data_IF_324322150879
#
_entry.id   IF_324322150879
#
_cell.length_a   1.000
_cell.length_b   1.000
_cell.length_c   1.000
_cell.angle_alpha   90.00
_cell.angle_beta   90.00
_cell.angle_gamma   90.00
#
_symmetry.space_group_name_H-M   'P 1'
#
loop_
_entity.id
_entity.type
_entity.pdbx_description
1 polymer ?
#
# COMPACT_ATOMS: atom_id res chain seq x y z
N UNK A 1 -15.08 3.07 14.65
CA UNK A 1 -15.84 3.62 13.66
C UNK A 1 -16.21 4.36 13.54
N UNK A 2 -16.64 5.73 13.78
CA UNK A 2 -16.94 7.20 13.56
C UNK A 2 -15.50 7.49 12.18
N UNK A 3 -14.65 7.19 13.11
CA UNK A 3 -13.17 8.06 12.55
C UNK A 3 -12.99 6.99 10.88
N UNK A 4 -13.47 5.72 10.56
CA UNK A 4 -13.71 4.79 9.78
C UNK A 4 -14.56 5.58 8.65
N UNK A 5 -15.85 5.37 9.02
CA UNK A 5 -16.98 5.65 8.18
C UNK A 5 -16.53 6.70 7.67
N UNK A 6 -16.15 8.36 8.32
CA UNK A 6 -15.55 8.80 8.28
C UNK A 6 -14.64 9.34 6.81
N UNK A 7 -13.57 8.58 7.32
CA UNK A 7 -12.46 8.56 6.76
C UNK A 7 -12.44 7.90 5.32
N UNK A 8 -13.55 6.34 5.11
CA UNK A 8 -13.78 5.96 4.02
C UNK A 8 -14.68 6.87 2.84
N UNK A 9 -15.48 6.97 3.85
CA UNK A 9 -16.68 7.69 2.86
C UNK A 9 -16.36 9.29 2.08
N UNK A 10 -15.43 9.92 3.05
CA UNK A 10 -15.42 11.30 3.16
C UNK A 10 -14.07 12.03 2.36
N UNK A 11 -13.28 11.41 2.79
CA UNK A 11 -11.62 11.18 2.30
C UNK A 11 -10.73 10.07 1.54
N UNK A 12 -11.09 9.24 1.38
CA UNK A 12 -10.04 8.19 0.67
C UNK A 12 -10.73 8.16 -0.52
N UNK A 13 -12.17 8.45 -1.06
CA UNK A 13 -12.81 8.65 -3.03
C UNK A 13 -12.50 10.27 -3.46
N UNK A 14 -11.75 11.00 -2.63
CA UNK A 14 -11.29 12.18 -3.03
C UNK A 14 -9.95 12.19 -3.90
N UNK A 15 -10.03 12.72 -5.11
CA UNK A 15 -8.79 12.57 -6.10
C UNK A 15 -7.86 13.63 -5.56
N UNK A 16 -7.92 14.56 -4.90
CA UNK A 16 -7.16 15.53 -4.22
C UNK A 16 -6.11 15.90 -4.92
N UNK A 17 -6.62 16.64 -6.52
CA UNK A 17 -5.93 17.20 -7.65
C UNK A 17 -5.54 18.64 -7.02
N UNK A 18 -6.99 19.31 -6.54
CA UNK A 18 -5.92 20.53 -5.49
C UNK A 18 -6.48 20.83 -4.30
N UNK A 19 -5.65 21.48 -3.87
CA UNK A 19 -5.63 21.85 -1.78
C UNK A 19 -6.82 22.57 -1.67
N UNK A 20 -7.98 23.17 -2.54
CA UNK A 20 -9.08 23.65 -2.32
C UNK A 20 -10.27 22.95 -2.29
N UNK A 21 -10.15 21.81 -2.52
CA UNK A 21 -10.84 20.47 -1.93
C UNK A 21 -11.29 20.33 -1.05
N UNK A 22 -9.92 20.57 0.08
CA UNK A 22 -9.55 20.40 1.34
C UNK A 22 -10.70 21.48 2.46
N UNK A 23 -10.51 22.45 1.89
CA UNK A 23 -10.96 23.76 2.40
C UNK A 23 -12.42 24.03 2.32
N UNK A 24 -12.97 22.71 2.03
CA UNK A 24 -14.98 22.84 2.33
C UNK A 24 -14.97 22.75 3.83
N UNK A 25 -16.15 23.59 4.37
CA UNK A 25 -16.18 23.63 5.76
C UNK A 25 -17.41 21.77 6.35
N UNK A 26 -17.22 20.91 5.14
CA UNK A 26 -17.77 20.29 5.92
C UNK A 26 -16.61 18.80 5.98
N UNK A 27 -15.18 18.92 5.13
CA UNK A 27 -13.89 18.56 4.85
C UNK A 27 -12.84 18.98 6.35
N UNK A 28 -12.99 20.49 5.99
CA UNK A 28 -12.34 20.96 7.57
C UNK A 28 -12.73 20.01 8.72
N UNK A 29 -14.52 20.20 9.62
CA UNK A 29 -14.86 20.14 10.43
C UNK A 29 -14.70 18.31 10.51
N UNK A 30 -14.81 17.75 9.20
CA UNK A 30 -13.86 16.07 9.27
C UNK A 30 -12.53 15.78 9.79
N UNK A 31 -11.75 16.88 9.37
CA UNK A 31 -10.59 16.30 9.14
C UNK A 31 -10.06 16.95 10.64
N UNK A 32 -10.13 17.76 11.36
CA UNK A 32 -10.81 17.62 12.88
C UNK A 32 -11.11 16.82 14.39
N UNK A 33 -12.26 16.29 13.35
CA UNK A 33 -12.50 14.92 13.94
C UNK A 33 -11.79 13.89 13.82
N UNK A 34 -11.31 13.44 13.02
CA UNK A 34 -10.04 12.41 12.83
C UNK A 34 -8.57 12.21 12.66
N UNK A 35 -8.31 13.70 13.99
CA UNK A 35 -7.12 13.66 14.49
C UNK A 35 -6.09 14.08 13.94
N UNK A 36 -6.32 14.44 12.13
CA UNK A 36 -4.98 14.20 11.12
C UNK A 36 -3.78 15.13 11.88
N UNK A 37 -4.22 15.91 12.69
CA UNK A 37 -2.90 16.87 13.47
C UNK A 37 -2.41 16.46 14.51
N UNK A 38 -2.33 15.19 15.09
CA UNK A 38 -1.96 13.96 15.75
C UNK A 38 -1.48 12.98 15.85
N UNK A 39 -0.03 12.98 15.51
CA UNK A 39 0.37 11.35 15.06
C UNK A 39 -0.50 10.40 15.98
N UNK A 40 0.13 8.90 14.98
CA UNK A 40 -0.89 7.82 15.59
C UNK A 40 0.08 7.12 17.41
N UNK A 41 1.19 7.35 17.33
CA UNK A 41 1.90 7.09 18.72
C UNK A 41 1.42 8.32 19.58
N UNK A 42 1.26 9.60 19.57
CA UNK A 42 0.69 10.05 20.66
C UNK A 42 -0.80 9.70 20.58
N UNK A 43 -1.56 9.23 19.93
CA UNK A 43 -2.85 8.95 19.47
C UNK A 43 -3.41 7.42 20.57
N UNK A 44 -1.99 6.66 20.26
CA UNK A 44 -2.46 5.30 20.53
C UNK A 44 -1.98 5.82 22.44
N UNK A 45 -0.98 6.43 22.76
CA UNK A 45 -0.45 6.74 23.93
C UNK A 45 -1.30 6.85 25.17
N UNK A 46 -2.76 7.75 24.64
CA UNK A 46 -3.47 7.89 25.42
C UNK A 46 -4.56 6.69 25.81
N UNK A 47 -4.59 6.11 25.38
CA UNK A 47 -5.46 4.61 25.33
C UNK A 47 -4.62 3.60 26.21
N UNK A 48 -3.35 3.34 25.97
CA UNK A 48 -2.95 2.25 26.29
C UNK A 48 -0.98 2.82 27.00
N UNK A 49 -0.99 2.31 28.21
CA UNK A 49 0.02 2.42 29.10
C UNK A 49 1.10 1.17 29.08
N UNK A 50 0.41 0.48 28.54
CA UNK A 50 1.83 -0.68 28.09
C UNK A 50 2.79 -0.89 26.75
N UNK A 51 3.59 -1.07 27.01
CA UNK A 51 4.60 -0.89 25.44
C UNK A 51 4.16 -1.49 24.58
N UNK A 52 3.68 -2.69 24.81
CA UNK A 52 3.56 -4.37 24.31
C UNK A 52 2.06 -3.61 23.52
N UNK A 53 1.24 -3.51 24.13
CA UNK A 53 -0.46 -2.99 23.49
C UNK A 53 0.06 -1.41 22.40
N UNK A 54 0.88 -0.77 23.21
CA UNK A 54 1.15 0.22 21.77
C UNK A 54 2.14 0.03 20.71
N UNK A 55 2.96 -0.59 21.03
CA UNK A 55 3.97 -1.37 19.97
C UNK A 55 2.67 -2.34 18.69
N UNK A 56 2.32 -3.27 19.47
CA UNK A 56 0.61 -3.76 19.22
C UNK A 56 0.06 -2.57 17.38
N UNK A 57 -0.51 -1.74 17.94
CA UNK A 57 -1.39 -0.50 17.98
C UNK A 57 -0.79 0.32 16.82
N UNK A 58 0.45 0.39 17.11
CA UNK A 58 1.67 1.50 15.98
C UNK A 58 1.88 0.79 14.89
N UNK A 59 1.96 -0.69 15.41
CA UNK A 59 2.89 -1.65 14.36
C UNK A 59 2.17 -1.55 12.24
N UNK A 60 1.15 -1.54 11.99
CA UNK A 60 0.29 -1.49 11.03
C UNK A 60 1.04 0.03 10.29
N UNK A 61 0.91 1.02 10.76
CA UNK A 61 1.59 1.91 9.93
C UNK A 61 2.74 1.65 9.60
N UNK A 62 3.81 0.63 10.07
CA UNK A 62 4.98 0.19 8.95
C UNK A 62 4.54 -0.27 7.89
N UNK A 63 3.58 -1.00 7.78
CA UNK A 63 2.85 -1.09 6.11
C UNK A 63 2.80 0.09 5.28
N UNK A 64 2.53 0.82 5.83
CA UNK A 64 2.16 2.28 5.09
C UNK A 64 3.68 2.84 4.95
N UNK A 65 5.11 2.15 4.66
CA UNK A 65 6.31 2.72 4.60
C UNK A 65 6.52 3.94 5.43
N UNK A 66 6.09 4.10 6.78
CA UNK A 66 6.27 5.25 7.57
C UNK A 66 6.31 5.08 9.20
N UNK A 67 6.86 5.98 9.99
CA UNK A 67 7.16 5.52 11.06
C UNK A 67 5.54 5.65 12.44
N UNK A 68 5.49 5.59 13.14
CA UNK A 68 4.17 6.20 14.30
C UNK A 68 3.99 7.46 14.61
N UNK A 69 5.49 7.87 14.79
CA UNK A 69 5.80 9.32 14.95
C UNK A 69 5.09 10.47 14.02
N UNK A 70 5.52 9.92 12.92
CA UNK A 70 5.60 11.04 11.74
C UNK A 70 3.96 10.88 11.11
N UNK A 71 3.55 9.87 11.34
CA UNK A 71 2.45 9.30 10.36
C UNK A 71 0.59 9.90 11.17
N UNK A 72 -0.03 10.39 10.36
CA UNK A 72 -1.45 10.75 10.77
C UNK A 72 -2.23 9.85 11.69
N UNK A 73 -2.80 10.26 13.14
CA UNK A 73 -4.06 9.51 13.54
C UNK A 73 -4.75 8.91 13.29
N UNK A 74 -5.48 9.68 12.21
CA UNK A 74 -6.11 8.69 11.39
C UNK A 74 -6.29 7.59 10.81
N UNK A 75 -4.95 6.95 10.32
CA UNK A 75 -4.21 5.49 10.22
C UNK A 75 -4.41 5.08 11.42
N UNK A 76 -5.26 5.22 12.72
CA UNK A 76 -5.84 4.34 13.41
C UNK A 76 -6.98 3.68 12.84
N UNK A 77 -7.76 4.11 11.77
CA UNK A 77 -8.53 3.36 11.07
C UNK A 77 -8.43 1.95 10.65
N UNK A 78 -7.17 1.31 10.29
CA UNK A 78 -6.28 0.43 9.71
C UNK A 78 -6.46 -0.42 11.33
N UNK A 79 -6.36 -0.53 12.49
CA UNK A 79 -6.54 -0.88 13.74
C UNK A 79 -8.43 -0.93 13.60
N UNK A 80 -8.93 -0.27 13.28
CA UNK A 80 -10.60 -0.66 13.52
C UNK A 80 -10.89 -1.97 12.34
N UNK A 81 -10.41 -1.64 10.69
CA UNK A 81 -10.38 -3.04 9.79
C UNK A 81 -9.99 -4.05 10.21
N UNK A 82 -8.69 -4.41 10.82
CA UNK A 82 -7.94 -5.48 11.33
C UNK A 82 -9.05 -6.30 12.27
N UNK A 83 -9.55 -5.50 13.56
CA UNK A 83 -9.87 -5.88 15.06
C UNK A 83 -11.78 -6.09 14.64
N UNK A 84 -12.03 -5.04 13.57
CA UNK A 84 -13.64 -5.39 13.50
C UNK A 84 -14.43 -6.11 12.23
N UNK A 85 -13.79 -5.28 10.94
CA UNK A 85 -14.31 -6.20 10.08
C UNK A 85 -13.56 -7.68 10.11
N UNK A 86 -12.31 -7.64 10.43
CA UNK A 86 -12.19 -9.35 10.15
C UNK A 86 -10.47 -9.61 9.36
N UNK A 87 -9.91 -10.65 9.62
CA UNK A 87 -9.08 -10.84 8.43
C UNK A 87 -9.72 -11.98 8.31
N UNK A 88 -9.48 -12.35 6.72
CA UNK A 88 -10.15 -13.54 5.60
C UNK A 88 -8.85 -13.85 5.02
N UNK A 89 -9.80 -15.20 4.77
CA UNK A 89 -8.45 -16.26 3.90
C UNK A 89 -8.97 -16.85 3.08
N UNK A 90 -8.27 -16.82 1.34
CA UNK A 90 -9.37 -17.44 0.59
C UNK A 90 -8.64 -18.66 0.87
N UNK A 91 -9.13 -20.39 0.74
CA UNK A 91 -9.19 -21.45 0.74
C UNK A 91 -8.48 -21.83 -0.57
N UNK A 92 -7.28 -22.14 -0.43
CA UNK A 92 -6.14 -22.00 -1.56
C UNK A 92 -5.16 -21.03 -1.85
N UNK A 93 -5.37 -20.07 -0.60
CA UNK A 93 -4.52 -19.21 -0.78
C UNK A 93 -4.62 -18.19 -1.79
N UNK A 94 -3.72 -17.06 -1.42
CA UNK A 94 -4.30 -15.53 -2.26
C UNK A 94 -4.32 -15.34 -3.52
N UNK A 95 -3.58 -16.46 -4.58
CA UNK A 95 -3.59 -16.87 -5.77
C UNK A 95 -5.06 -16.85 -6.31
N UNK A 96 -5.89 -17.66 -5.08
CA UNK A 96 -7.09 -17.54 -5.77
C UNK A 96 -8.00 -16.44 -6.19
N UNK A 97 -7.54 -15.48 -5.31
CA UNK A 97 -8.45 -14.04 -5.66
C UNK A 97 -8.24 -13.47 -7.29
N UNK A 98 -7.10 -14.10 -7.57
CA UNK A 98 -5.95 -13.67 -9.09
C UNK A 98 -7.01 -14.79 -9.77
N UNK A 99 -6.80 -15.90 -9.58
CA UNK A 99 -7.98 -16.97 -10.37
C UNK A 99 -9.10 -16.42 -10.69
N UNK A 100 -9.51 -16.42 -9.50
CA UNK A 100 -11.27 -16.13 -9.67
C UNK A 100 -11.44 -14.91 -10.71
N UNK A 101 -10.60 -13.87 -10.25
CA UNK A 101 -10.36 -12.56 -11.34
C UNK A 101 -10.51 -12.44 -12.65
N UNK A 102 -9.82 -13.89 -13.30
CA UNK A 102 -8.75 -13.97 -14.40
C UNK A 102 -9.95 -14.98 -15.03
N UNK A 103 -10.92 -15.63 -14.18
CA UNK A 103 -11.96 -16.44 -14.72
C UNK A 103 -12.71 -15.32 -15.02
N UNK A 104 -13.39 -14.71 -14.50
CA UNK A 104 -14.52 -13.79 -14.43
C UNK A 104 -14.38 -12.96 -15.71
N UNK A 105 -13.02 -12.18 -16.08
CA UNK A 105 -12.45 -11.40 -16.84
C UNK A 105 -12.51 -12.36 -18.10
N UNK A 106 -12.33 -13.38 -18.17
CA UNK A 106 -12.23 -14.14 -19.29
C UNK A 106 -14.20 -14.61 -19.73
N UNK A 107 -14.95 -14.71 -18.85
CA UNK A 107 -16.16 -14.71 -19.03
C UNK A 107 -16.97 -13.50 -19.14
N UNK A 108 -16.44 -12.45 -19.15
CA UNK A 108 -17.03 -10.88 -19.67
C UNK A 108 -16.41 -10.97 -20.83
N UNK A 109 -15.54 -11.83 -21.48
CA UNK A 109 -15.01 -11.64 -22.80
C UNK A 109 -13.86 -10.84 -23.10
N UNK A 110 -13.04 -10.60 -21.73
CA UNK A 110 -11.54 -9.46 -21.87
C UNK A 110 -10.51 -10.79 -22.42
N UNK A 111 -9.85 -10.19 -23.31
CA UNK A 111 -8.95 -10.62 -23.92
C UNK A 111 -7.47 -10.33 -23.09
N UNK A 112 -6.95 -11.35 -22.63
CA UNK A 112 -5.70 -11.22 -21.72
C UNK A 112 -4.52 -11.93 -22.21
N UNK A 113 -3.51 -11.22 -22.24
CA UNK A 113 -2.20 -11.74 -22.95
C UNK A 113 -1.51 -11.38 -21.77
N UNK A 114 -0.83 -12.68 -21.00
CA UNK A 114 0.38 -12.47 -20.63
C UNK A 114 2.05 -12.57 -21.52
N UNK A 115 3.50 -12.56 -20.92
CA UNK A 115 4.42 -12.95 -21.33
C UNK A 115 4.50 -11.84 -22.48
N UNK A 116 3.81 -10.11 -22.40
CA UNK A 116 3.49 -9.28 -23.40
C UNK A 116 3.92 -8.01 -22.87
N UNK A 117 5.30 -7.49 -22.73
CA UNK A 117 6.09 -6.32 -22.15
C UNK A 117 5.44 -5.23 -22.57
N UNK A 118 4.72 -4.19 -22.13
CA UNK A 118 4.35 -3.04 -22.72
C UNK A 118 5.48 -2.42 -23.04
N UNK A 119 5.90 -2.08 -24.28
CA UNK A 119 7.17 -1.40 -24.80
C UNK A 119 7.22 0.27 -24.62
N UNK A 120 6.10 0.93 -25.06
CA UNK A 120 5.60 1.89 -25.25
C UNK A 120 4.00 2.19 -25.22
N UNK A 121 3.59 3.58 -24.57
CA UNK A 121 2.52 3.65 -24.85
C UNK A 121 2.28 4.85 -26.14
N UNK A 122 1.66 4.75 -27.24
CA UNK A 122 1.00 5.46 -28.59
C UNK A 122 0.34 6.90 -27.86
N UNK A 123 0.70 7.66 -28.36
CA UNK A 123 0.05 9.03 -28.46
C UNK A 123 0.09 9.55 -29.74
N UNK A 124 -1.01 10.58 -30.25
CA UNK A 124 -1.05 10.82 -31.26
C UNK A 124 -2.04 12.20 -30.80
N UNK A 125 -1.61 13.39 -30.97
CA UNK A 125 -2.01 14.54 -31.21
C UNK A 125 -2.50 15.09 -29.86
N UNK A 126 -1.71 14.51 -28.74
CA UNK A 126 -1.17 14.52 -26.99
C UNK A 126 -2.42 12.99 -26.27
N UNK A 127 -3.24 12.54 -26.87
CA UNK A 127 -4.08 11.35 -26.63
C UNK A 127 -3.41 10.24 -26.71
N UNK A 128 -3.46 9.45 -25.38
CA UNK A 128 -3.17 7.66 -25.73
C UNK A 128 -3.96 7.12 -26.83
N UNK A 129 -3.29 6.55 -27.74
CA UNK A 129 -4.42 5.69 -28.98
C UNK A 129 -3.61 4.44 -29.22
N UNK A 130 -2.89 3.64 -27.81
CA UNK A 130 -2.82 2.22 -27.73
C UNK A 130 -1.20 2.10 -27.18
N UNK A 131 -0.89 0.56 -27.55
CA UNK A 131 0.29 0.30 -26.81
C UNK A 131 1.24 -0.32 -27.92
N UNK A 132 2.23 -0.50 -27.68
CA UNK A 132 3.30 -1.16 -28.57
C UNK A 132 3.56 -2.36 -27.44
N UNK A 133 3.60 -3.40 -28.01
CA UNK A 133 4.17 -4.84 -27.00
C UNK A 133 4.87 -5.79 -28.20
N UNK A 134 5.81 -6.44 -27.78
CA UNK A 134 6.74 -7.35 -28.56
C UNK A 134 6.52 -7.04 -30.02
N UNK A 135 7.21 -5.52 -30.15
CA UNK A 135 7.35 -4.79 -31.35
C UNK A 135 5.92 -4.87 -32.14
N UNK A 136 5.07 -4.95 -32.02
CA UNK A 136 3.24 -4.57 -32.41
C UNK A 136 2.96 -3.71 -31.83
N UNK A 137 2.15 -3.16 -32.67
CA UNK A 137 1.02 -1.68 -32.43
C UNK A 137 -0.27 -2.15 -31.86
N UNK A 138 -0.93 -2.31 -31.04
CA UNK A 138 -2.04 -2.39 -30.48
C UNK A 138 -2.97 -0.87 -30.21
N UNK A 139 -4.03 -1.08 -31.12
CA UNK A 139 -4.60 0.75 -31.12
C UNK A 139 -5.66 0.33 -30.18
N UNK A 140 -5.86 1.41 -29.52
CA UNK A 140 -7.04 1.36 -28.21
C UNK A 140 -7.66 2.76 -28.10
N UNK A 141 -9.06 3.22 -27.92
CA UNK A 141 -9.81 4.03 -27.47
C UNK A 141 -9.35 4.50 -26.28
N UNK A 142 -9.02 4.07 -25.59
CA UNK A 142 -8.52 4.23 -23.91
C UNK A 142 -7.52 3.44 -23.81
N UNK A 143 -6.45 4.13 -23.05
CA UNK A 143 -5.13 3.23 -22.40
C UNK A 143 -5.07 3.52 -21.02
N UNK A 144 -5.28 2.30 -20.00
CA UNK A 144 -5.61 2.71 -18.10
C UNK A 144 -4.19 1.99 -17.91
N UNK A 145 -3.27 2.78 -17.43
CA UNK A 145 -1.71 2.21 -16.70
C UNK A 145 -2.25 1.23 -15.65
N UNK A 146 -2.16 0.24 -15.38
CA UNK A 146 -2.11 -0.29 -13.64
C UNK A 146 -0.80 -0.20 -13.31
N UNK A 147 0.48 -0.07 -13.69
CA UNK A 147 1.79 -0.56 -13.43
C UNK A 147 2.04 0.75 -12.63
N UNK A 148 3.32 0.60 -11.79
CA UNK A 148 3.81 1.46 -10.72
C UNK A 148 4.25 2.91 -11.88
N UNK A 149 3.66 3.87 -11.23
CA UNK A 149 3.58 5.19 -11.57
C UNK A 149 4.88 5.91 -12.55
N UNK A 150 6.19 5.78 -12.13
CA UNK A 150 7.52 5.99 -12.32
C UNK A 150 7.64 4.92 -13.62
N UNK A 151 7.00 3.66 -13.48
CA UNK A 151 7.44 2.74 -14.62
C UNK A 151 6.79 3.14 -15.79
N UNK A 152 5.26 3.68 -15.93
CA UNK A 152 3.91 3.81 -16.72
C UNK A 152 4.62 5.23 -17.64
N UNK A 153 5.15 6.37 -16.33
CA UNK A 153 5.77 7.74 -16.91
C UNK A 153 6.80 7.03 -18.04
N UNK A 154 7.76 6.13 -17.62
CA UNK A 154 8.41 5.90 -18.77
C UNK A 154 8.03 5.11 -19.93
N UNK A 155 6.87 4.61 -20.12
CA UNK A 155 6.70 4.11 -21.06
C UNK A 155 6.16 5.12 -22.32
N UNK A 156 5.91 6.09 -21.56
CA UNK A 156 5.86 7.76 -22.65
C UNK A 156 6.70 8.19 -23.33
N UNK A 157 6.59 8.66 -24.85
CA UNK A 157 7.84 9.96 -24.27
C UNK A 157 8.17 11.00 -23.65
N UNK A 158 8.73 11.45 -24.03
CA UNK A 158 9.51 12.47 -22.68
C UNK A 158 8.70 13.99 -22.53
N UNK A 159 7.99 14.04 -23.58
CA UNK A 159 7.16 15.60 -24.04
C UNK A 159 5.94 14.95 -24.06
N UNK A 160 5.55 14.07 -23.55
CA UNK A 160 4.22 13.36 -22.86
C UNK A 160 4.18 13.19 -21.24
N UNK A 161 5.14 13.29 -20.78
CA UNK A 161 4.92 12.52 -18.79
C UNK A 161 4.86 13.44 -18.38
N UNK A 162 4.23 13.69 -17.48
CA UNK A 162 3.34 14.37 -15.78
C UNK A 162 4.90 14.82 -15.43
N UNK A 163 5.80 14.07 -14.92
CA UNK A 163 6.82 14.43 -13.81
C UNK A 163 8.42 13.95 -15.04
N UNK A 164 9.41 14.55 -14.38
CA UNK A 164 10.24 15.19 -15.02
C UNK A 164 11.35 13.91 -14.18
N UNK A 165 12.65 13.48 -14.68
CA UNK A 165 13.17 12.86 -13.91
C UNK A 165 13.91 13.56 -12.55
N UNK A 166 13.75 14.25 -12.28
CA UNK A 166 14.44 15.06 -10.89
C UNK A 166 13.25 15.04 -10.16
N UNK A 167 11.92 15.20 -10.33
CA UNK A 167 11.08 14.97 -9.56
C UNK A 167 11.18 13.31 -8.83
N UNK A 168 11.54 12.64 -9.81
CA UNK A 168 11.58 10.67 -9.53
C UNK A 168 12.73 11.11 -8.53
N UNK A 169 14.09 11.87 -8.59
CA UNK A 169 15.29 11.66 -7.51
C UNK A 169 15.03 12.05 -6.73
N UNK A 170 14.02 13.03 -6.50
CA UNK A 170 13.78 13.57 -5.29
C UNK A 170 12.75 12.94 -4.72
N UNK A 171 12.25 11.72 -4.60
CA UNK A 171 10.99 10.82 -3.79
C UNK A 171 11.75 9.77 -3.35
N UNK A 172 11.33 9.86 -1.99
CA UNK A 172 12.06 8.39 -1.10
C UNK A 172 11.09 7.70 -1.49
N UNK A 173 11.16 6.30 -1.98
CA UNK A 173 10.37 4.73 -1.82
C UNK A 173 9.87 4.41 -0.98
N UNK A 174 9.20 3.59 -0.69
CA UNK A 174 9.09 2.93 0.97
C UNK A 174 9.48 1.56 0.36
N UNK A 175 10.35 0.99 1.94
CA UNK A 175 11.38 0.31 1.95
C UNK A 175 10.83 -1.17 1.29
N UNK A 176 11.88 -2.15 0.75
CA UNK A 176 11.37 -3.43 0.11
C UNK A 176 11.20 -4.14 1.14
N UNK A 177 11.15 -5.46 1.54
CA UNK A 177 11.26 -6.51 1.76
C UNK A 177 12.08 -7.46 1.50
N UNK A 178 12.60 -8.40 2.77
CA UNK A 178 13.05 -9.48 2.56
C UNK A 178 12.74 -10.57 2.73
N UNK A 179 12.45 -11.66 2.61
CA UNK A 179 11.25 -12.82 2.51
C UNK A 179 11.98 -14.19 2.27
N UNK A 180 11.91 -14.96 3.17
CA UNK A 180 12.37 -16.59 3.38
C UNK A 180 11.17 -17.07 3.02
N UNK A 181 11.17 -18.37 2.39
CA UNK A 181 9.83 -19.10 2.09
C UNK A 181 10.88 -20.57 2.10
N UNK A 182 10.77 -20.91 3.95
CA UNK A 182 10.63 -21.83 4.59
C UNK A 182 10.12 -22.76 4.72
N UNK A 183 10.27 -24.26 3.86
CA UNK A 183 9.64 -25.72 4.07
C UNK A 183 10.02 -26.37 5.63
N UNK A 184 9.20 -26.76 5.94
CA UNK A 184 9.84 -27.68 7.41
C UNK A 184 9.11 -29.25 7.14
N UNK A 185 9.53 -29.85 7.85
CA UNK A 185 9.08 -31.39 7.55
C UNK A 185 8.28 -31.48 8.75
N UNK A 186 7.92 -30.62 9.43
CA UNK A 186 7.24 -30.86 10.80
C UNK A 186 6.22 -29.78 11.04
N UNK A 187 5.34 -29.98 12.18
CA UNK A 187 4.54 -29.15 12.47
C UNK A 187 5.36 -28.63 13.80
N UNK A 188 4.58 -26.52 13.03
CA UNK A 188 5.54 -25.29 14.59
C UNK A 188 4.46 -25.69 15.52
N UNK A 189 4.56 -26.13 16.59
CA UNK A 189 3.14 -25.41 18.13
C UNK A 189 3.32 -24.21 17.94
N UNK A 190 2.09 -23.87 18.37
CA UNK A 190 1.87 -22.38 18.67
C UNK A 190 2.03 -21.41 17.83
N UNK A 191 1.88 -21.69 16.43
CA UNK A 191 2.32 -20.71 15.77
C UNK A 191 0.66 -20.64 14.75
N UNK A 192 0.17 -19.41 14.68
CA UNK A 192 -0.83 -18.85 13.66
C UNK A 192 -0.52 -18.60 12.74
N UNK A 193 -1.78 -18.52 11.88
CA UNK A 193 -1.63 -17.74 10.43
C UNK A 193 -0.69 -16.37 10.52
N UNK A 194 -0.85 -15.69 11.07
CA UNK A 194 0.20 -14.66 11.32
C UNK A 194 0.96 -14.54 12.52
N UNK A 195 1.68 -14.09 12.56
CA UNK A 195 2.47 -14.47 13.88
C UNK A 195 3.26 -13.06 14.06
N UNK A 196 3.44 -12.13 14.32
CA UNK A 196 4.44 -10.79 14.74
C UNK A 196 5.43 -10.65 15.97
N UNK A 197 6.54 -11.31 15.51
CA UNK A 197 7.38 -10.92 17.33
C UNK A 197 8.16 -9.85 17.09
N UNK A 198 7.64 -9.41 18.59
CA UNK A 198 7.66 -7.93 19.40
C UNK A 198 9.40 -7.99 19.91
N UNK A 199 9.93 -9.27 19.92
CA UNK A 199 11.31 -9.59 21.05
C UNK A 199 12.65 -8.36 21.21
N UNK A 200 12.49 -7.65 19.51
CA UNK A 200 12.83 -6.55 19.82
C UNK A 200 13.00 -4.81 19.27
N UNK A 201 13.39 -4.32 19.61
CA UNK A 201 13.63 -2.52 19.39
C UNK A 201 12.50 -1.97 18.71
N UNK A 202 11.05 -1.83 18.53
CA UNK A 202 10.55 -1.36 17.31
C UNK A 202 11.25 0.04 16.73
N UNK A 203 10.87 1.30 17.90
CA UNK A 203 11.71 2.07 17.28
C UNK A 203 13.13 2.07 16.91
N UNK A 204 14.30 1.21 17.22
CA UNK A 204 15.66 0.64 16.15
C UNK A 204 15.20 0.44 15.05
N UNK A 205 14.12 -0.34 14.98
CA UNK A 205 14.15 -1.25 13.54
C UNK A 205 13.59 -0.48 12.73
N UNK A 206 12.74 0.35 12.89
CA UNK A 206 12.45 1.71 12.00
C UNK A 206 13.28 2.24 11.74
N UNK A 207 14.16 3.04 12.23
CA UNK A 207 15.03 3.74 12.23
C UNK A 207 16.17 3.28 11.38
N UNK A 208 16.76 2.58 11.60
CA UNK A 208 17.55 1.72 10.24
C UNK A 208 16.93 1.20 9.18
N UNK A 209 15.93 0.94 9.01
CA UNK A 209 14.76 1.20 7.68
C UNK A 209 14.71 1.99 6.88
N UNK A 210 13.94 3.76 7.93
CA UNK A 210 13.03 4.74 7.11
C UNK A 210 14.37 6.21 7.38
N UNK A 211 14.82 6.03 8.37
CA UNK A 211 15.87 6.84 8.43
C UNK A 211 17.30 7.10 8.30
N UNK A 212 18.13 6.12 8.64
CA UNK A 212 19.35 5.24 8.26
C UNK A 212 19.32 4.68 7.46
N UNK A 213 19.44 4.22 6.45
CA UNK A 213 19.04 2.88 5.52
C UNK A 213 20.45 1.71 5.90
N UNK A 214 19.67 0.98 6.37
CA UNK A 214 20.92 -0.09 6.64
C UNK A 214 20.41 -1.68 7.10
N UNK A 215 20.71 -2.61 7.17
CA UNK A 215 20.52 -4.17 7.65
C UNK A 215 20.34 -3.73 9.16
N UNK A 216 18.64 -3.91 10.06
CA UNK A 216 18.37 -3.85 10.96
C UNK A 216 19.59 -5.03 12.04
N UNK A 217 20.02 -4.36 13.20
CA UNK A 217 20.61 -4.98 13.94
C UNK A 217 20.29 -6.16 14.64
N UNK A 218 18.73 -5.54 14.87
CA UNK A 218 18.10 -6.71 15.15
C UNK A 218 16.48 -6.12 14.95
N UNK A 219 16.24 -7.07 13.94
CA UNK A 219 15.26 -7.06 13.17
C UNK A 219 13.76 -8.20 14.32
N UNK A 220 13.01 -7.26 13.44
CA UNK A 220 11.78 -7.63 13.44
C UNK A 220 11.17 -8.67 12.50
N UNK A 221 10.38 -9.47 13.18
CA UNK A 221 10.06 -10.86 12.35
C UNK A 221 8.77 -10.86 12.27
N UNK A 222 8.13 -11.06 10.72
CA UNK A 222 6.96 -11.67 10.24
C UNK A 222 7.02 -12.51 9.46
N UNK A 223 6.29 -13.79 10.26
CA UNK A 223 5.56 -15.24 9.33
C UNK A 223 4.10 -15.15 9.11
N UNK A 224 4.01 -15.54 8.06
CA UNK A 224 2.48 -16.44 7.51
C UNK A 224 3.11 -17.41 7.68
N UNK A 225 2.13 -18.45 7.77
CA UNK A 225 2.05 -19.73 8.05
C UNK A 225 0.83 -20.18 7.87
N UNK A 226 0.86 -21.12 6.51
CA UNK A 226 -0.45 -21.24 5.73
C UNK A 226 -0.73 -22.56 5.93
N UNK A 227 -1.96 -22.59 7.15
CA UNK A 227 -2.45 -23.56 7.72
C UNK A 227 -3.02 -24.38 6.70
#
# INVERSE_FOLDING_TARGET
>A
KIKYELGMNELVYRPALNWSEFMLPKVMSGMLKVSVFTSLRKHVAKYFKDQRLRQLMEFPVLFLGATPQNTPALYSLMNYADMSLGTWYPMGGMGRIIDAMVKLAREEGVDLRTDSPVERILVEDGRAVGVRVNGEDLRADVVVAAADYHHAENLLAPEHRTYSDNYWKGRVMAPSSLLFYLGFDRELPRMEHHNLFFDEPLDQHAREIYDDPKWPTRPLLYTSCGT
#
